data_IF_571262856650
#
_entry.id   IF_571262856650
#
_cell.length_a   1.000
_cell.length_b   1.000
_cell.length_c   1.000
_cell.angle_alpha   90.00
_cell.angle_beta   90.00
_cell.angle_gamma   90.00
#
_symmetry.space_group_name_H-M   'P 1'
#
loop_
_entity.id
_entity.type
_entity.pdbx_description
1 polymer ?
#
# COMPACT_ATOMS: atom_id res chain seq x y z
N UNK A 1 -17.12 -13.61 -6.86
CA UNK A 1 -16.02 -13.97 -7.85
C UNK A 1 -14.83 -15.42 -7.21
N UNK A 2 -14.20 -14.56 -6.09
CA UNK A 2 -13.10 -15.67 -5.58
C UNK A 2 -13.97 -16.22 -4.61
N UNK A 3 -15.42 -16.60 -4.02
CA UNK A 3 -16.20 -17.82 -3.85
C UNK A 3 -16.17 -18.81 -4.54
N UNK A 4 -16.92 -18.16 -6.12
CA UNK A 4 -17.04 -19.37 -7.15
C UNK A 4 -15.91 -19.77 -7.77
N UNK A 5 -14.75 -19.71 -7.73
CA UNK A 5 -13.85 -20.27 -7.81
C UNK A 5 -13.02 -20.89 -6.94
N UNK A 6 -13.29 -20.75 -5.81
CA UNK A 6 -12.95 -21.76 -4.51
C UNK A 6 -12.98 -22.63 -4.44
N UNK A 7 -15.00 -22.32 -4.99
CA UNK A 7 -15.27 -23.60 -5.03
C UNK A 7 -15.71 -24.57 -5.58
N UNK A 8 -15.07 -23.95 -7.10
CA UNK A 8 -14.70 -25.04 -8.40
C UNK A 8 -13.34 -25.75 -8.20
N UNK A 9 -12.73 -25.14 -7.30
CA UNK A 9 -11.63 -25.79 -7.65
C UNK A 9 -11.65 -26.74 -6.00
N UNK A 10 -12.85 -27.19 -5.31
CA UNK A 10 -12.66 -27.43 -4.48
C UNK A 10 -12.19 -26.67 -2.87
N UNK A 11 -12.05 -25.55 -2.82
CA UNK A 11 -10.79 -25.02 -1.70
C UNK A 11 -12.28 -24.11 -0.91
N UNK A 12 -11.83 -24.36 0.47
CA UNK A 12 -12.63 -23.90 1.21
C UNK A 12 -12.25 -22.43 1.59
N UNK A 13 -12.96 -21.45 1.53
CA UNK A 13 -12.49 -20.27 1.56
C UNK A 13 -13.24 -19.81 2.94
N UNK A 14 -12.39 -19.12 3.91
CA UNK A 14 -13.21 -18.20 4.76
C UNK A 14 -12.80 -16.33 4.63
N UNK A 15 -14.05 -15.90 4.97
CA UNK A 15 -13.96 -13.98 4.55
C UNK A 15 -14.11 -13.41 5.45
N UNK A 16 -13.78 -12.48 5.96
CA UNK A 16 -13.59 -11.27 7.04
C UNK A 16 -14.12 -10.35 6.16
N UNK A 17 -15.64 -9.87 6.26
CA UNK A 17 -15.93 -8.69 5.80
C UNK A 17 -16.19 -7.66 6.67
N UNK A 18 -15.94 -6.31 5.71
CA UNK A 18 -16.43 -5.19 6.42
C UNK A 18 -17.58 -4.96 6.81
N UNK A 19 -18.66 -5.59 5.96
CA UNK A 19 -20.11 -5.43 6.35
C UNK A 19 -20.38 -6.47 5.62
N UNK A 20 -21.86 -7.24 5.98
CA UNK A 20 -22.65 -8.07 5.57
C UNK A 20 -23.38 -7.90 4.71
N UNK A 21 -24.04 -6.40 4.28
CA UNK A 21 -24.42 -6.21 2.93
C UNK A 21 -23.66 -5.95 1.88
N UNK A 22 -22.03 -6.21 2.04
CA UNK A 22 -21.09 -6.17 0.75
C UNK A 22 -21.04 -6.74 -0.06
N UNK A 23 -20.23 -6.62 -1.25
CA UNK A 23 -20.34 -8.25 -2.26
C UNK A 23 -19.75 -9.50 -1.69
N UNK A 24 -18.96 -9.59 -1.18
CA UNK A 24 -18.53 -10.61 -0.04
C UNK A 24 -19.63 -11.39 0.67
N UNK A 25 -20.22 -10.32 1.67
CA UNK A 25 -21.16 -10.83 2.51
C UNK A 25 -22.22 -11.54 1.94
N UNK A 26 -22.72 -11.13 0.57
CA UNK A 26 -24.15 -11.08 -0.42
C UNK A 26 -24.01 -12.73 -0.64
N UNK A 27 -22.22 -12.75 -0.65
CA UNK A 27 -21.92 -14.36 -1.49
C UNK A 27 -21.46 -15.53 -0.49
N UNK A 28 -21.11 -14.82 1.18
CA UNK A 28 -20.53 -15.86 2.15
C UNK A 28 -21.45 -15.38 3.06
N UNK A 29 -22.12 -15.65 3.43
CA UNK A 29 -23.65 -15.24 4.36
C UNK A 29 -22.91 -15.63 5.79
N UNK A 30 -22.43 -16.57 5.77
CA UNK A 30 -21.64 -17.11 7.29
C UNK A 30 -20.42 -15.90 8.14
N UNK A 31 -20.01 -15.13 6.77
CA UNK A 31 -18.81 -14.05 6.79
C UNK A 31 -18.65 -13.85 8.25
N UNK A 32 -17.97 -13.68 8.84
CA UNK A 32 -17.40 -12.72 10.08
C UNK A 32 -17.94 -11.54 9.67
N UNK A 33 -18.13 -10.53 10.18
CA UNK A 33 -17.90 -8.91 10.15
C UNK A 33 -16.80 -8.10 11.09
N UNK A 34 -16.05 -7.55 10.21
CA UNK A 34 -14.74 -7.11 11.29
C UNK A 34 -14.00 -6.44 9.97
N UNK A 35 -13.46 -5.30 10.54
CA UNK A 35 -12.14 -4.73 10.30
C UNK A 35 -11.08 -5.26 9.77
N UNK A 36 -10.06 -5.15 8.41
CA UNK A 36 -9.18 -5.82 8.30
C UNK A 36 -7.94 -5.45 9.15
N UNK A 37 -7.68 -4.32 10.14
CA UNK A 37 -7.03 -4.01 10.99
C UNK A 37 -7.33 -4.80 12.51
N UNK A 38 -8.51 -5.00 12.63
CA UNK A 38 -9.10 -5.86 13.62
C UNK A 38 -8.36 -7.21 13.83
N UNK A 39 -6.94 -7.08 15.04
CA UNK A 39 -6.25 -8.06 15.28
C UNK A 39 -7.19 -9.57 16.03
N UNK A 40 -8.32 -9.36 16.34
CA UNK A 40 -8.97 -10.49 17.04
C UNK A 40 -10.05 -10.93 16.27
N UNK A 41 -10.74 -10.06 15.00
CA UNK A 41 -11.44 -10.65 14.41
C UNK A 41 -10.49 -11.29 12.89
N UNK A 42 -9.14 -10.91 12.56
CA UNK A 42 -8.48 -11.87 11.53
C UNK A 42 -8.20 -12.92 12.51
N UNK A 43 -7.56 -12.88 13.65
CA UNK A 43 -7.47 -14.08 14.31
C UNK A 43 -8.42 -15.00 14.17
N UNK A 44 -9.53 -14.55 14.27
CA UNK A 44 -10.62 -15.67 14.68
C UNK A 44 -10.93 -16.36 13.39
N UNK A 45 -10.90 -15.48 12.13
CA UNK A 45 -10.63 -16.14 10.55
C UNK A 45 -9.54 -16.86 10.47
N UNK A 46 -8.31 -16.85 10.74
CA UNK A 46 -6.96 -17.88 10.86
C UNK A 46 -7.27 -18.59 11.50
N UNK A 47 -7.87 -18.61 12.71
CA UNK A 47 -7.55 -19.77 13.64
C UNK A 47 -9.11 -21.29 13.60
N UNK A 48 -10.34 -20.66 13.13
CA UNK A 48 -11.54 -21.01 12.91
C UNK A 48 -12.16 -21.19 14.34
N UNK A 49 -13.35 -22.30 14.59
CA UNK A 49 -14.06 -21.64 15.53
C UNK A 49 -14.23 -22.83 16.21
N UNK A 50 -13.95 -24.21 15.61
CA UNK A 50 -12.96 -25.24 16.75
C UNK A 50 -14.30 -26.86 15.94
N UNK A 51 -14.92 -26.27 15.28
CA UNK A 51 -15.86 -27.54 14.65
C UNK A 51 -15.55 -28.43 13.83
N UNK A 52 -16.39 -29.26 13.76
CA UNK A 52 -15.62 -30.58 12.54
C UNK A 52 -16.08 -29.81 11.16
N UNK A 53 -14.63 -30.04 10.65
CA UNK A 53 -14.60 -29.83 9.28
C UNK A 53 -13.41 -28.62 9.02
N UNK A 54 -14.00 -28.66 7.44
CA UNK A 54 -12.86 -27.58 6.94
C UNK A 54 -12.97 -26.18 7.71
N UNK A 55 -13.95 -25.69 8.14
CA UNK A 55 -14.20 -24.26 8.16
C UNK A 55 -14.10 -24.09 10.32
N UNK A 56 -13.47 -25.17 10.17
CA UNK A 56 -13.22 -25.23 12.13
C UNK A 56 -11.59 -25.42 12.72
N UNK A 57 -11.01 -25.99 11.78
CA UNK A 57 -9.77 -26.03 11.98
C UNK A 57 -8.92 -24.62 11.16
N UNK A 58 -8.07 -24.60 11.72
CA UNK A 58 -6.86 -23.31 11.24
C UNK A 58 -6.64 -22.98 9.83
N UNK A 59 -6.76 -22.03 8.99
CA UNK A 59 -6.49 -21.63 8.07
C UNK A 59 -5.25 -22.02 7.37
N UNK A 60 -5.04 -22.59 6.17
CA UNK A 60 -3.91 -22.66 5.81
C UNK A 60 -3.05 -21.91 5.27
N UNK A 61 -3.68 -20.79 4.41
CA UNK A 61 -3.50 -19.49 3.99
C UNK A 61 -4.28 -18.47 4.49
N UNK A 62 -3.26 -17.33 4.94
CA UNK A 62 -4.35 -16.33 4.70
C UNK A 62 -3.84 -15.36 3.68
N UNK A 63 -4.70 -14.79 3.18
CA UNK A 63 -4.76 -13.84 1.96
C UNK A 63 -5.48 -12.78 1.66
N UNK A 64 -5.55 -11.33 1.29
CA UNK A 64 -6.27 -10.43 1.22
C UNK A 64 -6.38 -9.91 -0.19
N UNK A 65 -7.40 -8.90 -0.50
CA UNK A 65 -7.41 -8.23 -1.52
C UNK A 65 -6.78 -6.64 -1.64
N UNK A 66 -7.29 -6.29 -0.85
CA UNK A 66 -6.14 -4.93 -0.75
C UNK A 66 -5.17 -4.82 0.16
N UNK A 67 -4.59 -3.43 -0.27
CA UNK A 67 -3.18 -3.65 0.83
C UNK A 67 -3.45 -2.83 2.10
N UNK A 68 -4.76 -2.20 2.50
CA UNK A 68 -4.76 -1.79 3.48
C UNK A 68 -4.99 -2.81 4.98
N UNK A 69 -3.74 -3.33 4.63
CA UNK A 69 -3.37 -4.49 5.89
C UNK A 69 -2.77 -3.59 7.37
N UNK A 70 -2.93 -4.06 8.69
CA UNK A 70 -2.03 -4.16 9.03
C UNK A 70 -0.71 -4.99 8.86
N UNK A 71 0.73 -3.81 8.02
CA UNK A 71 1.51 -4.88 8.46
C UNK A 71 2.41 -5.59 9.41
N UNK A 72 2.57 -4.99 10.55
CA UNK A 72 2.71 -5.33 11.79
C UNK A 72 1.70 -6.71 12.34
N UNK A 73 0.77 -6.80 12.39
CA UNK A 73 -0.05 -7.77 12.47
C UNK A 73 0.04 -9.12 11.50
N UNK A 74 -0.17 -8.72 9.93
CA UNK A 74 0.39 -9.64 9.56
C UNK A 74 2.07 -10.32 9.75
N UNK A 75 2.95 -9.65 10.05
CA UNK A 75 4.29 -10.19 10.34
C UNK A 75 4.19 -10.60 11.73
N UNK A 76 3.14 -10.26 12.63
CA UNK A 76 3.25 -12.00 13.63
C UNK A 76 2.65 -12.95 13.74
N UNK A 77 1.82 -12.88 12.72
CA UNK A 77 0.73 -13.97 12.80
C UNK A 77 1.79 -14.65 11.56
N UNK A 78 2.53 -14.42 10.79
CA UNK A 78 3.78 -14.87 9.96
C UNK A 78 4.81 -15.69 11.06
N UNK A 79 4.95 -14.95 11.95
CA UNK A 79 6.29 -15.12 13.14
C UNK A 79 5.38 -16.47 13.97
N UNK A 80 3.98 -16.62 13.91
CA UNK A 80 3.42 -17.45 14.75
C UNK A 80 3.26 -18.84 13.99
N UNK A 81 3.67 -19.24 12.44
CA UNK A 81 3.53 -19.97 11.45
C UNK A 81 2.28 -19.88 10.84
N UNK A 82 1.46 -18.64 10.69
CA UNK A 82 0.58 -19.07 9.58
C UNK A 82 1.25 -18.29 8.30
N UNK A 83 0.80 -19.09 6.86
CA UNK A 83 1.24 -19.41 5.66
C UNK A 83 0.75 -17.84 5.58
N UNK A 84 1.10 -16.49 5.53
CA UNK A 84 0.27 -14.96 4.80
C UNK A 84 0.78 -15.41 3.69
N UNK A 85 -0.24 -14.84 2.59
CA UNK A 85 0.16 -14.50 1.03
C UNK A 85 -0.74 -13.31 0.32
N UNK A 86 -0.20 -12.60 -0.22
CA UNK A 86 1.69 -12.71 -0.45
C UNK A 86 2.21 -12.14 0.94
N UNK A 87 3.59 -11.88 0.92
CA UNK A 87 4.21 -11.73 2.32
C UNK A 87 3.84 -10.66 2.57
N UNK A 88 4.24 -10.27 4.13
CA UNK A 88 4.24 -8.78 4.70
C UNK A 88 5.14 -7.84 3.94
N UNK A 89 6.27 -8.43 3.28
CA UNK A 89 7.47 -8.01 2.84
C UNK A 89 7.14 -7.31 1.08
N UNK A 90 6.32 -8.22 0.61
CA UNK A 90 5.44 -7.93 -0.70
C UNK A 90 4.14 -7.00 -0.52
N UNK A 91 3.69 -6.63 0.47
CA UNK A 91 2.28 -5.84 0.60
C UNK A 91 3.39 -4.46 0.90
N UNK A 92 4.57 -4.17 1.39
CA UNK A 92 5.58 -3.17 1.56
C UNK A 92 5.88 -2.66 0.44
N UNK A 93 6.13 -3.06 -0.42
CA UNK A 93 5.95 -2.76 -2.17
C UNK A 93 5.34 -2.39 -2.59
N UNK A 94 3.78 -3.16 -2.92
CA UNK A 94 2.70 -2.34 -3.36
C UNK A 94 2.32 -1.26 -2.43
N UNK A 95 2.71 -1.06 -1.17
CA UNK A 95 2.13 0.41 -0.69
C UNK A 95 3.00 1.80 -0.81
N UNK A 96 4.04 1.15 -0.65
CA UNK A 96 5.27 2.20 -1.05
C UNK A 96 5.74 2.14 -2.28
N UNK A 97 5.80 3.29 -2.86
CA UNK A 97 6.37 3.29 -4.37
C UNK A 97 7.76 3.52 -4.42
N UNK A 98 8.19 4.29 -3.55
CA UNK A 98 9.62 4.96 -3.05
C UNK A 98 10.37 2.87 -2.73
N UNK A 99 9.83 2.08 -1.91
CA UNK A 99 10.24 0.73 -1.28
C UNK A 99 10.31 0.19 -2.67
N UNK A 100 9.38 0.13 -3.64
CA UNK A 100 9.38 -0.47 -4.83
C UNK A 100 10.14 -0.12 -5.62
N UNK A 101 10.65 1.07 -5.93
CA UNK A 101 11.45 1.63 -7.01
C UNK A 101 13.03 1.16 -6.45
N UNK A 102 13.36 1.47 -5.23
CA UNK A 102 14.21 0.84 -4.62
C UNK A 102 14.58 -0.44 -4.98
N UNK A 103 13.43 -1.38 -4.55
CA UNK A 103 13.76 -2.81 -4.74
C UNK A 103 14.13 -3.00 -6.55
N UNK A 104 13.29 -2.45 -6.92
CA UNK A 104 13.59 -2.98 -8.61
C UNK A 104 14.80 -2.30 -9.12
N UNK A 105 15.28 -0.94 -8.84
CA UNK A 105 16.69 -0.50 -9.10
C UNK A 105 17.73 -1.45 -8.20
N UNK A 106 17.72 -2.00 -7.55
CA UNK A 106 18.77 -3.06 -6.54
C UNK A 106 18.46 -4.16 -7.55
N UNK A 107 17.28 -4.88 -8.12
CA UNK A 107 17.58 -5.96 -8.68
C UNK A 107 17.59 -5.72 -10.15
N UNK A 108 18.14 -4.81 -10.60
CA UNK A 108 17.87 -4.13 -11.94
C UNK A 108 17.16 -4.46 -13.57
N UNK A 109 16.51 -4.24 -12.70
CA UNK A 109 14.62 -4.63 -13.35
C UNK A 109 14.59 -3.25 -13.92
N UNK A 110 14.03 -3.59 -15.39
CA UNK A 110 13.81 -2.52 -16.15
C UNK A 110 12.78 -1.54 -14.99
N UNK A 111 12.83 0.02 -15.74
CA UNK A 111 11.74 0.73 -14.83
C UNK A 111 11.93 2.68 -15.63
N UNK A 112 10.72 3.34 -15.41
CA UNK A 112 11.30 4.56 -16.07
C UNK A 112 11.79 4.90 -14.96
N UNK A 113 12.79 6.44 -15.80
CA UNK A 113 13.44 7.05 -14.80
C UNK A 113 12.89 7.57 -13.51
N UNK A 114 13.59 7.72 -12.35
CA UNK A 114 12.78 8.24 -11.32
C UNK A 114 14.14 8.81 -10.08
N UNK A 115 13.40 10.03 -9.46
CA UNK A 115 14.23 10.41 -8.17
C UNK A 115 13.21 10.16 -7.09
N UNK A 116 13.74 10.48 -5.90
CA UNK A 116 13.61 10.49 -4.11
C UNK A 116 13.40 12.24 -4.45
N UNK A 117 12.68 12.78 -4.26
CA UNK A 117 12.34 14.47 -4.09
C UNK A 117 11.45 14.43 -2.61
N UNK A 118 12.35 15.19 -1.52
CA UNK A 118 12.47 15.68 -0.23
C UNK A 118 12.82 15.06 0.38
N UNK A 119 13.98 13.92 0.13
CA UNK A 119 15.07 13.16 1.03
C UNK A 119 15.98 14.05 2.05
N UNK A 120 16.62 13.47 2.20
CA UNK A 120 17.53 14.29 3.55
C UNK A 120 18.71 15.60 3.29
N UNK A 121 18.73 15.59 2.21
CA UNK A 121 19.28 16.90 1.36
C UNK A 121 18.65 17.64 0.62
N UNK A 122 16.88 17.93 0.85
CA UNK A 122 16.08 18.59 0.39
C UNK A 122 15.14 19.14 1.46
N UNK A 123 15.72 19.98 2.73
CA UNK A 123 15.16 20.41 3.67
C UNK A 123 14.18 21.53 2.83
N UNK A 124 14.19 21.79 2.58
CA UNK A 124 13.40 23.42 1.65
C UNK A 124 12.61 22.68 0.57
N UNK A 125 11.64 23.76 0.30
CA UNK A 125 10.62 23.62 -1.34
C UNK A 125 11.40 24.33 -2.40
N UNK A 126 12.15 25.28 -1.99
CA UNK A 126 13.08 25.39 -3.02
C UNK A 126 14.02 24.62 -3.71
N UNK A 127 15.27 23.96 -2.50
CA UNK A 127 15.42 22.68 -3.04
C UNK A 127 14.87 21.34 -3.67
N UNK A 128 13.65 20.70 -3.30
CA UNK A 128 13.12 20.52 -3.39
C UNK A 128 12.54 20.68 -5.31
N UNK A 129 11.67 22.27 -5.32
CA UNK A 129 12.13 22.26 -7.25
C UNK A 129 13.44 22.40 -8.08
N UNK A 130 14.31 22.77 -7.19
CA UNK A 130 15.28 23.04 -8.11
C UNK A 130 15.84 21.73 -8.55
N UNK A 131 15.66 20.41 -7.31
CA UNK A 131 16.05 19.01 -7.68
C UNK A 131 14.93 18.18 -8.75
N UNK A 132 13.80 18.86 -8.83
CA UNK A 132 12.81 18.25 -9.79
C UNK A 132 13.09 19.39 -11.25
N UNK A 133 13.42 20.52 -11.12
CA UNK A 133 13.85 21.03 -12.50
C UNK A 133 15.18 20.57 -13.21
N UNK A 134 16.23 19.59 -12.45
CA UNK A 134 17.53 18.59 -12.38
C UNK A 134 17.24 17.76 -13.19
N UNK A 135 15.90 16.92 -12.99
CA UNK A 135 15.42 15.30 -13.38
C UNK A 135 15.21 15.69 -14.27
N UNK A 136 13.74 16.80 -14.64
CA UNK A 136 13.65 17.66 -15.78
C UNK A 136 14.45 17.69 -17.33
N UNK A 137 15.70 18.61 -16.61
CA UNK A 137 16.59 18.95 -17.72
C UNK A 137 17.22 17.70 -18.48
N UNK A 138 17.33 16.76 -16.87
CA UNK A 138 17.87 15.43 -17.65
C UNK A 138 16.68 14.54 -18.78
N UNK A 139 15.48 14.28 -18.55
CA UNK A 139 14.66 13.46 -18.91
C UNK A 139 13.58 14.28 -19.44
N UNK A 140 13.39 15.37 -19.32
CA UNK A 140 12.39 15.71 -20.50
C UNK A 140 11.14 16.03 -19.64
N UNK A 141 10.36 17.04 -19.50
CA UNK A 141 9.15 17.64 -19.53
C UNK A 141 7.39 16.51 -20.35
N UNK A 142 6.67 16.03 -19.82
CA UNK A 142 6.23 16.39 -18.06
C UNK A 142 7.06 15.56 -17.30
N UNK A 143 6.46 15.61 -16.29
CA UNK A 143 7.45 14.92 -14.88
C UNK A 143 5.70 14.75 -14.05
N UNK A 144 5.94 13.33 -13.40
CA UNK A 144 4.64 12.90 -12.46
C UNK A 144 5.71 12.92 -11.34
N UNK A 145 5.08 13.80 -10.12
CA UNK A 145 5.14 13.59 -8.61
C UNK A 145 4.14 12.71 -8.31
N UNK A 146 4.77 12.15 -7.18
CA UNK A 146 3.55 11.07 -6.71
C UNK A 146 4.51 10.78 -4.89
N UNK A 147 3.23 11.05 -4.55
CA UNK A 147 3.59 10.48 -3.04
C UNK A 147 3.94 9.31 -2.97
N UNK A 148 4.77 9.02 -1.92
CA UNK A 148 5.35 7.14 -1.81
C UNK A 148 4.28 6.24 -1.76
N UNK A 149 3.12 6.94 -0.18
CA UNK A 149 2.32 5.83 0.07
C UNK A 149 0.81 6.68 0.05
N UNK A 150 -0.11 5.76 0.59
CA UNK A 150 -1.57 6.70 0.47
C UNK A 150 -2.22 7.24 -1.13
N UNK A 151 -1.49 7.00 -1.72
CA UNK A 151 -2.00 7.48 -3.62
C UNK A 151 -2.84 6.01 -3.85
N UNK A 152 -3.96 6.46 -3.90
CA UNK A 152 -5.11 5.59 -4.90
C UNK A 152 -5.70 6.30 -5.67
N UNK A 153 -6.54 5.84 -7.15
CA UNK A 153 -7.55 6.25 -7.30
C UNK A 153 -6.88 7.52 -7.77
N UNK A 154 -6.25 7.69 -8.29
CA UNK A 154 -5.70 9.18 -9.08
C UNK A 154 -4.98 10.32 -8.07
N UNK A 155 -5.85 10.18 -6.58
CA UNK A 155 -4.76 10.86 -5.42
C UNK A 155 -3.64 10.73 -5.12
N UNK A 156 -2.47 11.36 -4.81
CA UNK A 156 -1.44 11.65 -4.63
C UNK A 156 -0.22 11.59 -5.93
N UNK A 157 -1.20 11.72 -6.81
CA UNK A 157 -0.45 11.83 -8.37
C UNK A 157 -0.67 13.20 -9.26
N UNK A 158 0.55 14.29 -8.97
CA UNK A 158 0.61 15.17 -10.18
C UNK A 158 1.42 15.40 -11.40
N UNK A 159 0.68 15.48 -12.68
CA UNK A 159 1.06 15.94 -13.91
C UNK A 159 1.67 16.92 -13.58
N UNK A 160 3.19 17.49 -13.78
CA UNK A 160 3.70 18.56 -13.92
C UNK A 160 4.13 18.70 -15.58
N UNK A 161 4.02 20.31 -16.26
CA UNK A 161 4.30 20.17 -17.66
C UNK A 161 5.86 20.80 -18.23
N UNK A 162 5.42 21.65 -17.30
CA UNK A 162 6.71 22.96 -17.30
C UNK A 162 7.67 23.43 -15.91
N UNK A 163 8.86 23.77 -16.08
CA UNK A 163 9.54 24.71 -14.99
C UNK A 163 8.79 25.42 -14.36
N UNK A 164 7.71 26.20 -15.28
CA UNK A 164 6.48 27.59 -15.08
C UNK A 164 5.74 26.86 -14.29
N UNK A 165 4.91 25.49 -14.40
CA UNK A 165 3.77 24.81 -13.93
C UNK A 165 4.41 24.37 -12.49
N UNK A 166 5.42 23.95 -12.45
CA UNK A 166 6.50 23.69 -11.29
C UNK A 166 6.17 24.40 -9.94
N UNK A 167 6.74 25.86 -10.32
CA UNK A 167 6.82 26.88 -9.70
C UNK A 167 4.95 27.80 -9.02
N UNK A 168 4.20 27.19 -9.79
CA UNK A 168 2.81 28.01 -9.92
C UNK A 168 1.63 27.04 -9.32
N UNK A 169 0.65 27.04 -8.55
CA UNK A 169 -0.28 26.56 -8.20
C UNK A 169 -0.20 25.24 -7.58
N UNK A 170 -0.82 24.27 -8.14
CA UNK A 170 -1.12 23.04 -7.29
C UNK A 170 -0.09 22.18 -7.07
N UNK A 171 1.55 22.46 -8.21
CA UNK A 171 2.78 21.72 -8.03
C UNK A 171 3.37 22.79 -6.85
N UNK A 172 3.66 24.09 -6.81
CA UNK A 172 3.86 24.96 -5.62
C UNK A 172 3.39 24.67 -4.58
N UNK A 173 2.37 24.39 -4.45
CA UNK A 173 1.50 24.01 -2.94
C UNK A 173 2.08 22.90 -2.61
N UNK A 174 2.04 22.29 -3.26
CA UNK A 174 2.12 20.19 -3.25
C UNK A 174 3.67 20.29 -2.73
N UNK A 175 4.82 21.15 -3.55
CA UNK A 175 5.97 21.17 -2.79
C UNK A 175 5.94 21.53 -1.29
N UNK A 176 5.07 22.65 -1.51
CA UNK A 176 5.64 23.34 -0.05
C UNK A 176 4.66 22.43 0.48
N UNK A 177 3.64 22.15 0.59
CA UNK A 177 3.13 20.97 1.69
C UNK A 177 3.89 19.89 2.36
N UNK A 178 4.46 19.37 1.21
CA UNK A 178 5.68 18.12 1.70
C UNK A 178 6.85 19.14 2.62
N UNK A 179 7.55 19.79 1.90
CA UNK A 179 8.30 20.46 3.15
C UNK A 179 7.84 21.45 4.08
N UNK A 180 6.61 21.97 4.75
CA UNK A 180 6.45 21.24 5.77
C UNK A 180 5.97 20.56 6.99
N UNK A 181 5.20 19.43 6.40
CA UNK A 181 5.06 18.19 6.88
C UNK A 181 6.63 17.73 7.26
N UNK A 182 7.75 18.08 6.88
CA UNK A 182 9.08 17.45 6.76
C UNK A 182 9.28 18.42 8.12
N UNK A 183 9.02 19.58 8.32
CA UNK A 183 9.84 20.50 9.31
C UNK A 183 8.87 20.29 10.52
N UNK A 184 7.95 20.25 10.41
CA UNK A 184 7.37 19.66 11.55
C UNK A 184 7.72 17.98 12.23
N UNK A 185 8.44 17.40 11.71
CA UNK A 185 8.53 16.09 12.16
C UNK A 185 10.15 16.40 12.57
N UNK A 186 10.63 17.13 12.54
CA UNK A 186 11.86 17.41 13.25
C UNK A 186 12.08 17.84 13.97
N UNK A 187 10.81 18.96 15.04
CA UNK A 187 11.00 19.23 16.04
C UNK A 187 10.49 18.23 17.35
N UNK A 188 9.88 16.88 16.67
CA UNK A 188 9.75 15.65 17.62
C UNK A 188 10.81 15.19 18.52
N UNK A 189 11.61 15.38 18.76
CA UNK A 189 13.34 14.82 19.65
C UNK A 189 13.21 15.68 20.95
#
# INVERSE_FOLDING_TARGET
>A
MMQEEASALGIHLRALVEAADGSTGQVTPDAPVGAADDEAAVRAVVTGDGSDGPAGGPASVLTFEHEHQDSALLERLQAEGVSVQPTPQALTLARDKLAMRRMMSGAGLPQPAWAEIGGPQQESAEQMVDAIEAFAAEHGWPVVLKTPRGGYDGHGVLLVRSAESLRQGEAAEWVASVARARAGQGDGR
#
